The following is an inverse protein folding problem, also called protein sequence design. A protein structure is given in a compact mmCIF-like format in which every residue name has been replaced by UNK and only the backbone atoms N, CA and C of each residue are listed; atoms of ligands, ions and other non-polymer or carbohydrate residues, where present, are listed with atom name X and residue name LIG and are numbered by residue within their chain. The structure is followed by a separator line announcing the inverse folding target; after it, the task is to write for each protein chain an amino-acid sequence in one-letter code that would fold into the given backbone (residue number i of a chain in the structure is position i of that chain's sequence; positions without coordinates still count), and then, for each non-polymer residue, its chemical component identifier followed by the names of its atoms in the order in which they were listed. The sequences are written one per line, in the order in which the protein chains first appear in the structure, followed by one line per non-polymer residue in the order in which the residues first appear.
data_IF_375550981582
#
_entry.id   IF_375550981582
#
_cell.length_a   1.000
_cell.length_b   1.000
_cell.length_c   1.000
_cell.angle_alpha   90.00
_cell.angle_beta   90.00
_cell.angle_gamma   90.00
#
_symmetry.space_group_name_H-M   'P 1'
#
loop_
_entity.id
_entity.type
_entity.pdbx_description
1 polymer ?
#
# COMPACT_ATOMS: atom_id res chain seq x y z
N UNK A 1 -23.20 -7.22 24.84
CA UNK A 1 -24.25 -7.74 23.72
C UNK A 1 -23.27 -7.33 22.47
N UNK A 2 -22.37 -7.77 21.30
CA UNK A 2 -22.80 -7.90 20.25
C UNK A 2 -22.71 -9.02 19.43
N UNK A 3 -24.41 -9.54 18.99
CA UNK A 3 -24.31 -10.23 17.97
C UNK A 3 -24.43 -9.76 17.11
N UNK A 4 -23.76 -10.24 16.13
CA UNK A 4 -23.28 -9.27 14.94
C UNK A 4 -22.74 -11.01 14.05
N UNK A 5 -22.84 -11.94 13.57
CA UNK A 5 -22.87 -13.24 12.86
C UNK A 5 -22.38 -12.11 10.97
N UNK A 6 -20.63 -11.79 10.98
CA UNK A 6 -21.04 -11.65 9.44
C UNK A 6 -19.93 -12.58 9.11
N UNK A 7 -19.19 -13.73 9.65
CA UNK A 7 -18.61 -14.85 9.30
C UNK A 7 -18.69 -15.59 9.60
N UNK A 8 -18.89 -16.52 8.60
CA UNK A 8 -19.65 -18.25 9.22
C UNK A 8 -18.14 -18.78 9.27
N UNK A 9 -17.63 -19.55 10.43
CA UNK A 9 -16.89 -20.79 9.82
C UNK A 9 -16.55 -21.84 8.90
N UNK A 10 -15.82 -22.12 7.94
CA UNK A 10 -15.62 -22.84 7.44
C UNK A 10 -15.18 -24.37 7.64
N UNK A 11 -16.00 -25.11 8.00
CA UNK A 11 -15.03 -26.41 8.16
C UNK A 11 -14.21 -27.12 6.87
N UNK A 12 -13.28 -27.19 6.71
CA UNK A 12 -12.71 -27.03 5.22
C UNK A 12 -11.51 -27.11 5.08
N UNK A 13 -10.73 -26.97 3.63
CA UNK A 13 -9.39 -26.86 3.85
C UNK A 13 -9.60 -25.27 2.70
N UNK A 14 -8.52 -24.88 1.84
CA UNK A 14 -8.24 -23.50 0.98
C UNK A 14 -8.82 -24.74 -0.55
N UNK A 15 -8.25 -25.67 -0.63
CA UNK A 15 -8.83 -26.39 -2.13
C UNK A 15 -10.20 -26.90 -2.04
N UNK A 16 -10.58 -27.01 -0.95
CA UNK A 16 -12.33 -27.55 -0.34
C UNK A 16 -13.13 -25.86 -1.11
N UNK A 17 -12.64 -25.10 -0.88
CA UNK A 17 -13.52 -23.69 -1.09
C UNK A 17 -13.47 -23.51 -2.89
N UNK A 18 -12.43 -23.49 -3.33
CA UNK A 18 -12.20 -23.37 -4.93
C UNK A 18 -12.87 -24.60 -5.79
N UNK A 19 -13.84 -24.87 -6.04
CA UNK A 19 -14.33 -26.05 -6.62
C UNK A 19 -13.87 -25.48 -8.11
N UNK A 20 -13.98 -26.33 -8.94
CA UNK A 20 -13.56 -26.36 -10.49
C UNK A 20 -14.46 -25.99 -11.54
N UNK A 21 -16.11 -25.90 -11.07
CA UNK A 21 -16.95 -25.57 -11.91
C UNK A 21 -17.22 -24.22 -11.31
N UNK A 22 -16.84 -23.47 -10.87
CA UNK A 22 -16.76 -22.18 -10.35
C UNK A 22 -15.79 -20.98 -10.57
N UNK A 23 -16.16 -19.92 -11.12
CA UNK A 23 -16.06 -18.51 -12.16
C UNK A 23 -15.39 -17.72 -10.76
N UNK A 24 -14.31 -17.41 -9.93
CA UNK A 24 -13.80 -17.03 -8.98
C UNK A 24 -13.48 -15.30 -9.71
N UNK A 25 -13.75 -14.38 -8.68
CA UNK A 25 -13.26 -12.77 -9.37
C UNK A 25 -12.31 -12.30 -7.93
N UNK A 26 -11.24 -12.25 -8.34
CA UNK A 26 -10.08 -12.25 -7.51
C UNK A 26 -9.79 -10.42 -7.24
N UNK A 27 -10.05 -9.99 -6.04
CA UNK A 27 -9.52 -8.99 -6.25
C UNK A 27 -8.20 -8.57 -6.04
N UNK A 28 -7.32 -8.75 -6.69
CA UNK A 28 -5.92 -8.63 -6.16
C UNK A 28 -5.40 -6.92 -6.31
N UNK A 29 -5.48 -6.59 -4.78
CA UNK A 29 -4.43 -5.12 -5.05
C UNK A 29 -3.46 -4.82 -4.83
N UNK A 30 -3.00 -4.08 -5.84
CA UNK A 30 -1.51 -3.81 -5.43
C UNK A 30 -1.31 -2.94 -3.87
N UNK A 31 -1.74 -3.57 -3.06
CA UNK A 31 -1.31 -2.98 -1.91
C UNK A 31 0.05 -2.96 -1.52
N UNK A 32 0.99 -2.03 -1.36
CA UNK A 32 1.94 -1.54 -0.63
C UNK A 32 2.18 -1.83 -0.15
N UNK A 33 2.70 -3.37 0.37
CA UNK A 33 2.06 -4.79 0.98
C UNK A 33 3.26 -3.97 2.61
N UNK A 34 2.52 -4.83 3.81
CA UNK A 34 3.00 -4.18 4.83
C UNK A 34 4.16 -5.55 4.95
N UNK A 35 4.29 -6.52 4.05
CA UNK A 35 5.56 -7.75 3.77
C UNK A 35 5.47 -7.68 2.54
N UNK A 36 6.34 -7.45 1.49
CA UNK A 36 6.10 -7.58 0.07
C UNK A 36 6.23 -9.14 -0.64
N UNK A 37 5.53 -9.69 -1.32
CA UNK A 37 5.78 -10.12 -1.92
C UNK A 37 6.53 -9.96 -3.55
N UNK A 38 6.76 -8.81 -3.67
CA UNK A 38 7.69 -8.05 -4.41
C UNK A 38 8.77 -7.61 -3.99
N UNK A 39 9.83 -6.81 -4.93
CA UNK A 39 10.90 -5.93 -4.34
C UNK A 39 10.09 -4.75 -4.15
N UNK A 40 9.30 -4.15 -4.66
CA UNK A 40 8.74 -2.96 -4.01
C UNK A 40 8.92 -2.63 -2.81
N UNK A 41 9.27 -1.14 -2.51
CA UNK A 41 9.28 -0.65 -1.03
C UNK A 41 8.26 -0.66 -0.51
N UNK A 42 7.87 -0.74 0.93
CA UNK A 42 6.47 0.03 1.30
C UNK A 42 6.33 1.51 1.30
N UNK A 43 4.78 1.32 1.40
CA UNK A 43 4.17 2.48 1.21
C UNK A 43 5.39 3.27 2.09
N UNK A 44 5.62 3.14 3.54
CA UNK A 44 6.51 4.31 4.36
C UNK A 44 7.90 4.74 4.20
N UNK A 45 8.37 3.19 3.16
CA UNK A 45 9.50 3.47 2.96
C UNK A 45 9.84 4.48 2.03
N UNK A 46 8.69 4.43 0.72
CA UNK A 46 8.60 5.17 -0.01
C UNK A 46 8.64 6.73 0.73
N UNK A 47 7.46 6.72 1.25
CA UNK A 47 7.39 8.36 1.91
C UNK A 47 8.88 8.49 3.00
N UNK A 48 9.05 7.74 3.79
CA UNK A 48 10.81 8.47 4.32
C UNK A 48 11.64 8.58 3.33
N UNK A 49 11.90 8.06 2.26
CA UNK A 49 12.43 8.55 0.65
C UNK A 49 12.48 10.20 0.38
N UNK A 50 11.13 10.20 0.52
CA UNK A 50 10.90 11.33 -0.30
C UNK A 50 10.67 12.49 0.57
N UNK A 51 10.59 12.21 1.72
CA UNK A 51 10.86 13.62 3.16
C UNK A 51 12.83 12.99 3.02
N UNK A 52 13.17 12.65 3.06
CA UNK A 52 14.83 12.49 3.21
C UNK A 52 15.36 13.38 2.03
N UNK A 53 14.52 13.26 0.72
CA UNK A 53 15.07 14.01 -0.47
C UNK A 53 14.79 15.30 -0.49
N UNK A 54 13.23 15.59 0.30
CA UNK A 54 12.68 16.90 0.11
C UNK A 54 12.57 18.38 1.20
N UNK A 55 12.70 17.16 2.58
CA UNK A 55 12.42 18.00 3.57
C UNK A 55 13.90 18.14 4.48
N UNK A 56 14.20 19.16 5.16
CA UNK A 56 15.45 19.51 6.06
C UNK A 56 15.64 18.35 6.78
N UNK A 57 16.88 17.91 7.30
CA UNK A 57 16.96 16.70 8.21
C UNK A 57 16.85 16.90 9.24
N UNK A 58 16.74 17.91 9.78
CA UNK A 58 15.98 18.22 11.48
C UNK A 58 14.41 17.42 11.62
N UNK A 59 13.38 18.00 10.30
CA UNK A 59 12.41 17.98 10.18
C UNK A 59 12.20 16.62 10.56
N UNK A 60 13.03 15.75 9.78
CA UNK A 60 12.14 13.97 9.53
C UNK A 60 11.31 13.00 10.02
N UNK A 61 12.20 13.01 11.13
CA UNK A 61 11.37 12.45 12.39
C UNK A 61 10.06 12.69 13.00
N UNK A 62 9.99 14.25 13.05
CA UNK A 62 8.53 14.95 13.58
C UNK A 62 8.17 14.94 12.24
N UNK A 63 8.26 14.80 11.14
CA UNK A 63 6.85 14.41 10.27
C UNK A 63 6.87 12.97 10.09
N UNK A 64 7.88 11.89 10.18
CA UNK A 64 7.33 10.33 10.27
C UNK A 64 6.56 10.22 11.51
N UNK A 65 6.74 10.77 12.30
CA UNK A 65 6.39 10.87 13.99
C UNK A 65 4.24 11.06 13.51
N UNK A 66 3.90 11.55 12.48
CA UNK A 66 2.64 11.82 12.02
C UNK A 66 1.94 11.00 11.99
N UNK A 67 0.59 10.52 12.59
CA UNK A 67 -0.18 9.87 12.68
C UNK A 67 -0.90 9.70 11.34
N UNK A 68 -1.02 10.46 10.82
CA UNK A 68 -1.96 11.39 9.55
C UNK A 68 -1.07 11.13 8.38
N UNK A 69 0.09 11.20 8.57
CA UNK A 69 1.17 10.66 7.50
C UNK A 69 0.71 9.67 6.27
N UNK A 70 0.03 9.81 5.21
CA UNK A 70 -0.58 8.96 4.22
C UNK A 70 0.51 8.98 3.14
N UNK A 71 1.27 7.98 2.94
CA UNK A 71 1.55 7.77 1.64
C UNK A 71 0.86 8.71 0.37
N UNK A 72 -0.67 8.21 0.21
CA UNK A 72 -1.76 9.27 -0.84
C UNK A 72 -1.42 10.50 -0.79
N UNK A 73 -1.26 11.19 0.47
CA UNK A 73 -1.24 12.92 1.15
C UNK A 73 0.30 13.08 0.18
N UNK A 74 1.04 12.40 0.57
CA UNK A 74 2.49 12.91 -0.03
C UNK A 74 2.77 12.65 -1.91
N UNK A 75 1.57 11.93 -2.45
CA UNK A 75 1.63 11.58 -3.68
C UNK A 75 0.86 12.42 -4.01
N UNK A 76 -0.64 13.26 -3.56
CA UNK A 76 -1.31 13.96 -4.15
C UNK A 76 -0.04 15.48 -3.72
N UNK A 77 0.06 15.64 -3.01
CA UNK A 77 0.79 17.12 -3.22
C UNK A 77 2.28 17.13 -4.03
N UNK A 78 3.40 16.06 -4.09
CA UNK A 78 4.02 15.46 -5.15
C UNK A 78 3.21 15.71 -7.01
N UNK A 79 2.56 15.26 -7.07
CA UNK A 79 1.12 15.82 -7.77
C UNK A 79 1.11 17.32 -8.24
N UNK A 80 0.84 17.73 -7.30
CA UNK A 80 0.23 18.96 -7.14
C UNK A 80 1.20 20.49 -7.20
N UNK A 81 2.88 19.79 -6.81
CA UNK A 81 4.08 20.78 -6.60
C UNK A 81 5.02 20.61 -7.64
N UNK A 82 5.16 19.22 -7.80
CA UNK A 82 6.68 18.89 -8.63
C UNK A 82 5.99 18.11 -10.22
N UNK A 83 4.98 17.07 -9.98
CA UNK A 83 5.32 16.06 -10.94
C UNK A 83 3.48 15.42 -11.19
N UNK A 84 3.01 16.69 -12.63
CA UNK A 84 1.23 16.79 -12.24
C UNK A 84 0.98 15.28 -12.64
N UNK A 85 1.71 14.60 -13.94
CA UNK A 85 1.08 13.40 -14.13
C UNK A 85 2.09 12.14 -13.81
N UNK A 86 2.82 12.27 -12.36
CA UNK A 86 3.18 11.21 -11.40
C UNK A 86 4.09 10.32 -12.52
N UNK A 87 4.84 10.84 -13.50
CA UNK A 87 5.70 9.76 -14.22
C UNK A 87 6.97 9.76 -13.30
N UNK A 88 7.20 9.60 -11.78
CA UNK A 88 8.17 9.13 -11.20
C UNK A 88 7.72 7.73 -10.70
N UNK A 89 6.47 7.64 -10.61
CA UNK A 89 6.03 6.08 -10.02
C UNK A 89 6.22 5.10 -11.35
N UNK A 90 6.78 5.85 -12.62
CA UNK A 90 6.91 4.50 -13.63
C UNK A 90 8.60 4.22 -13.53
N UNK A 91 9.00 4.32 -12.30
CA UNK A 91 10.57 4.36 -11.99
C UNK A 91 9.75 2.90 -11.10
N UNK A 92 9.14 2.99 -10.54
CA UNK A 92 8.67 1.77 -9.44
C UNK A 92 8.32 0.62 -10.70
N UNK A 93 8.00 0.38 -11.92
CA UNK A 93 7.62 -0.81 -13.02
C UNK A 93 9.44 -1.24 -12.98
N UNK A 94 10.38 -0.19 -12.53
CA UNK A 94 11.50 -1.37 -12.98
C UNK A 94 11.99 -2.09 -12.38
N UNK A 95 10.97 -2.44 -11.35
CA UNK A 95 11.26 -3.23 -10.30
C UNK A 95 10.28 -4.51 -10.10
N UNK A 96 11.70 -5.91 -11.04
CA UNK A 96 11.20 -7.19 -11.07
C UNK A 96 11.07 -7.88 -9.75
#
# INVERSE_FOLDING_TARGET
MVNGEFFDVYEGNFTNLLSHDEKYTFLAGAGISMDAPTKIPSAREIVRTMLELCAPMEEIDGLLSLKMLRYEMMIEKIKNTVDKDLHFLDYLELID
#
